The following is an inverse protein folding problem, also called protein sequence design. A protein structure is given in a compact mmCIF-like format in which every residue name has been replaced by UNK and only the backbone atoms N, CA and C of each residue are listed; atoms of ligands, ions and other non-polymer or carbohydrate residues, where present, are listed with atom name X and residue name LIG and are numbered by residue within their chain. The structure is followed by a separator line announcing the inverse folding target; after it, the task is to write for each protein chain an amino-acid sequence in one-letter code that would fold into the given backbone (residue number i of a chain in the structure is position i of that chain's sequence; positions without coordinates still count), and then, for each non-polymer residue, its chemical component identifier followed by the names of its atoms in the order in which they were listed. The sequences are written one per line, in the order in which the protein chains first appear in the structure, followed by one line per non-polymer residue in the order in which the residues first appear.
data_IF_143650154464
#
_entry.id   IF_143650154464
#
_cell.length_a   1.000
_cell.length_b   1.000
_cell.length_c   1.000
_cell.angle_alpha   90.00
_cell.angle_beta   90.00
_cell.angle_gamma   90.00
#
_symmetry.space_group_name_H-M   'P 1'
#
loop_
_entity.id
_entity.type
_entity.pdbx_description
1 polymer ?
#
# COMPACT_ATOMS: atom_id res chain seq x y z
N UNK A 1 -33.40 -23.45 -22.32
CA UNK A 1 -34.29 -22.22 -21.72
C UNK A 1 -32.59 -21.61 -21.06
N UNK A 2 -32.63 -20.74 -21.95
CA UNK A 2 -31.59 -20.14 -21.67
C UNK A 2 -31.76 -18.51 -21.48
N UNK A 3 -32.15 -17.85 -20.23
CA UNK A 3 -32.28 -16.50 -19.64
C UNK A 3 -31.06 -15.75 -20.73
N UNK A 4 -31.13 -14.84 -21.38
CA UNK A 4 -30.22 -14.08 -21.53
C UNK A 4 -30.63 -12.92 -20.44
N UNK A 5 -30.04 -12.35 -19.50
CA UNK A 5 -30.43 -11.26 -18.56
C UNK A 5 -29.95 -10.07 -19.75
N UNK A 6 -30.32 -9.58 -20.20
CA UNK A 6 -30.17 -8.11 -21.09
C UNK A 6 -29.60 -7.09 -20.11
N UNK A 7 -28.80 -6.87 -19.67
CA UNK A 7 -27.86 -5.84 -18.93
C UNK A 7 -28.09 -4.21 -19.37
N UNK A 8 -29.49 -3.73 -19.25
CA UNK A 8 -29.55 -2.64 -19.85
C UNK A 8 -28.94 -1.83 -18.81
N UNK A 9 -27.58 -1.42 -18.66
CA UNK A 9 -27.00 -0.24 -18.26
C UNK A 9 -27.68 0.46 -18.17
N UNK A 10 -28.32 1.07 -16.61
CA UNK A 10 -28.68 2.18 -16.13
C UNK A 10 -27.85 3.41 -17.60
N UNK A 11 -28.46 4.22 -17.67
CA UNK A 11 -28.00 5.60 -18.99
C UNK A 11 -27.78 6.36 -17.02
N UNK A 12 -26.30 6.20 -16.79
CA UNK A 12 -26.00 7.72 -15.87
C UNK A 12 -26.30 8.89 -16.35
N UNK A 13 -26.93 9.58 -15.30
CA UNK A 13 -27.69 10.96 -15.73
C UNK A 13 -26.30 11.20 -16.19
N UNK A 14 -26.48 11.98 -17.79
CA UNK A 14 -25.13 13.01 -18.25
C UNK A 14 -24.98 14.03 -17.11
N UNK A 15 -24.07 13.95 -16.85
CA UNK A 15 -23.29 15.36 -15.88
C UNK A 15 -23.12 16.18 -16.72
N UNK A 16 -24.07 17.29 -17.46
CA UNK A 16 -23.65 18.55 -17.76
C UNK A 16 -23.06 19.72 -17.74
N UNK A 17 -21.41 19.06 -17.27
CA UNK A 17 -20.99 19.88 -16.59
C UNK A 17 -20.58 21.49 -17.30
N UNK A 18 -21.34 22.59 -16.50
CA UNK A 18 -21.62 23.98 -17.13
C UNK A 18 -19.88 24.30 -17.38
N UNK A 19 -19.96 24.43 -19.02
CA UNK A 19 -18.63 24.85 -19.37
C UNK A 19 -18.70 26.23 -18.84
N UNK A 20 -17.63 26.65 -18.27
CA UNK A 20 -17.48 28.06 -17.69
C UNK A 20 -17.31 29.28 -19.33
N UNK A 21 -18.49 30.53 -19.03
CA UNK A 21 -19.31 31.11 -19.95
C UNK A 21 -19.78 30.50 -20.88
N UNK A 22 -20.33 29.60 -20.92
CA UNK A 22 -22.08 29.21 -21.50
C UNK A 22 -22.78 28.93 -20.97
N UNK A 23 -24.08 29.33 -21.40
CA UNK A 23 -25.54 29.14 -20.24
C UNK A 23 -25.85 27.91 -20.58
N UNK A 24 -26.30 27.57 -19.32
CA UNK A 24 -26.33 26.06 -18.63
C UNK A 24 -28.27 25.98 -19.23
N UNK A 25 -28.31 24.31 -19.39
CA UNK A 25 -29.83 24.31 -19.85
C UNK A 25 -31.15 25.41 -19.02
N UNK A 26 -30.36 25.10 -17.65
CA UNK A 26 -31.31 25.94 -16.31
C UNK A 26 -31.39 27.22 -16.50
N UNK A 27 -30.28 27.91 -17.10
CA UNK A 27 -30.70 29.08 -17.11
C UNK A 27 -31.14 29.63 -17.99
N UNK A 28 -32.01 30.90 -17.46
CA UNK A 28 -32.93 32.20 -18.45
C UNK A 28 -32.18 32.88 -19.58
N UNK A 29 -33.50 32.11 -20.52
CA UNK A 29 -33.23 33.46 -21.67
C UNK A 29 -33.07 34.64 -21.69
N UNK A 30 -31.95 35.13 -22.07
CA UNK A 30 -31.47 37.08 -22.03
C UNK A 30 -33.14 37.78 -22.39
N UNK A 31 -33.59 38.94 -21.57
CA UNK A 31 -34.98 39.31 -22.07
C UNK A 31 -34.54 39.95 -23.26
N UNK A 32 -34.03 40.28 -23.77
CA UNK A 32 -33.48 41.22 -25.13
C UNK A 32 -33.81 40.05 -26.43
N UNK A 33 -33.66 38.66 -25.95
CA UNK A 33 -34.00 37.30 -27.04
C UNK A 33 -35.21 36.67 -26.78
N UNK A 34 -36.03 36.66 -25.60
CA UNK A 34 -37.11 36.27 -25.48
C UNK A 34 -37.94 36.10 -26.43
N UNK A 35 -38.42 37.23 -27.12
CA UNK A 35 -39.39 37.90 -28.06
C UNK A 35 -38.75 37.84 -29.78
N UNK A 36 -37.28 37.18 -29.52
CA UNK A 36 -36.55 37.72 -31.13
C UNK A 36 -36.47 36.04 -31.78
N UNK A 37 -37.61 36.20 -33.04
CA UNK A 37 -37.59 35.33 -33.92
C UNK A 37 -36.52 35.96 -34.70
N UNK A 38 -35.81 34.80 -35.81
CA UNK A 38 -34.98 35.12 -36.44
C UNK A 38 -35.89 34.65 -37.96
N UNK A 39 -35.49 36.11 -38.67
CA UNK A 39 -36.46 36.09 -40.00
C UNK A 39 -35.37 35.49 -41.16
N UNK A 40 -35.37 34.89 -41.98
CA UNK A 40 -34.95 34.38 -43.31
C UNK A 40 -34.28 35.24 -43.99
N UNK A 41 -33.03 35.38 -44.24
CA UNK A 41 -32.82 36.17 -45.56
C UNK A 41 -33.17 36.04 -46.62
N UNK A 42 -33.91 37.05 -47.52
CA UNK A 42 -34.31 36.86 -49.03
C UNK A 42 -33.52 36.18 -49.49
N UNK A 43 -34.25 35.20 -50.69
CA UNK A 43 -33.48 34.49 -51.59
C UNK A 43 -34.11 34.54 -53.30
N UNK A 44 -32.93 34.69 -53.95
CA UNK A 44 -33.00 34.30 -55.38
C UNK A 44 -33.41 32.80 -55.73
N UNK A 45 -34.47 32.78 -56.77
CA UNK A 45 -34.59 31.61 -57.42
C UNK A 45 -33.96 30.43 -58.09
N UNK A 46 -33.46 31.74 -59.28
CA UNK A 46 -31.98 30.78 -59.63
C UNK A 46 -31.08 30.43 -59.16
N UNK A 47 -30.29 31.48 -58.17
CA UNK A 47 -28.88 31.01 -57.60
C UNK A 47 -29.63 29.79 -56.79
N UNK A 48 -30.73 29.81 -56.28
CA UNK A 48 -31.14 27.94 -54.89
C UNK A 48 -30.87 27.13 -55.90
N UNK A 49 -31.48 26.95 -57.14
CA UNK A 49 -31.17 25.60 -58.06
C UNK A 49 -29.60 25.01 -58.17
N UNK A 50 -29.07 26.10 -58.83
CA UNK A 50 -27.74 26.44 -58.96
C UNK A 50 -26.94 25.54 -58.05
N UNK A 51 -26.75 26.29 -56.64
CA UNK A 51 -26.76 26.11 -55.31
C UNK A 51 -26.69 24.66 -55.31
N UNK A 52 -28.24 24.35 -54.50
CA UNK A 52 -28.80 23.08 -54.70
C UNK A 52 -28.14 21.83 -55.45
N UNK A 53 -27.97 22.17 -56.71
CA UNK A 53 -27.43 20.90 -57.49
C UNK A 53 -25.57 21.00 -57.30
N UNK A 54 -24.84 22.16 -57.51
CA UNK A 54 -23.58 21.61 -57.08
C UNK A 54 -23.86 21.29 -55.66
N UNK A 55 -23.98 21.57 -54.82
CA UNK A 55 -24.15 21.40 -53.17
C UNK A 55 -24.60 19.43 -53.46
N UNK A 56 -25.40 18.78 -53.74
CA UNK A 56 -25.77 17.87 -54.05
C UNK A 56 -24.84 16.71 -55.03
N UNK A 57 -24.20 17.34 -56.23
CA UNK A 57 -22.47 16.40 -56.57
C UNK A 57 -21.74 16.72 -55.93
N UNK A 58 -21.43 17.77 -54.98
CA UNK A 58 -20.22 17.75 -53.79
C UNK A 58 -20.15 16.99 -53.06
N UNK A 59 -21.28 17.06 -52.26
CA UNK A 59 -21.68 15.78 -51.46
C UNK A 59 -22.02 14.66 -52.22
N UNK A 60 -21.89 13.92 -52.97
CA UNK A 60 -21.77 13.19 -53.39
C UNK A 60 -20.73 12.45 -53.71
N UNK A 61 -19.68 13.24 -53.90
CA UNK A 61 -18.21 13.17 -54.55
C UNK A 61 -17.88 13.15 -53.10
N UNK A 62 -17.66 13.78 -52.32
CA UNK A 62 -16.85 13.56 -50.79
C UNK A 62 -17.49 12.56 -50.15
N UNK A 63 -19.16 11.75 -49.88
CA UNK A 63 -19.32 10.90 -49.74
C UNK A 63 -18.67 9.72 -50.04
N UNK A 64 -18.43 9.41 -51.62
CA UNK A 64 -18.04 8.18 -51.89
C UNK A 64 -16.10 8.70 -51.91
N UNK A 65 -15.51 9.59 -51.79
CA UNK A 65 -13.77 9.51 -50.88
C UNK A 65 -14.08 8.86 -49.44
N UNK A 66 -15.32 9.64 -48.91
CA UNK A 66 -15.33 9.14 -47.37
C UNK A 66 -15.51 7.52 -47.25
N UNK A 67 -16.10 7.13 -48.43
CA UNK A 67 -16.21 5.53 -48.26
C UNK A 67 -14.89 4.80 -48.74
N UNK A 68 -14.08 5.27 -49.61
CA UNK A 68 -12.83 4.42 -49.78
C UNK A 68 -11.81 5.04 -49.11
N UNK A 69 -11.78 5.91 -48.06
CA UNK A 69 -11.15 5.87 -46.92
C UNK A 69 -11.24 5.28 -45.76
N UNK A 70 -12.57 4.95 -45.63
CA UNK A 70 -13.15 3.99 -44.84
C UNK A 70 -12.62 2.32 -45.01
N UNK A 71 -12.87 2.06 -46.65
CA UNK A 71 -12.33 0.86 -46.98
C UNK A 71 -10.81 0.51 -46.62
N UNK A 72 -9.85 1.44 -46.43
CA UNK A 72 -8.67 1.67 -46.61
C UNK A 72 -8.21 1.58 -45.29
N UNK A 73 -9.22 2.16 -44.31
CA UNK A 73 -8.91 2.11 -42.85
C UNK A 73 -8.83 0.84 -42.27
N UNK A 74 -10.10 0.24 -42.94
CA UNK A 74 -10.50 -1.30 -42.46
C UNK A 74 -9.80 -2.40 -43.04
N UNK A 75 -9.40 -2.01 -44.01
CA UNK A 75 -8.53 -2.98 -44.60
C UNK A 75 -7.02 -3.16 -43.98
N UNK A 76 -6.23 -1.93 -43.82
CA UNK A 76 -5.38 -2.24 -42.56
C UNK A 76 -5.17 -2.56 -41.27
N UNK A 77 -6.84 -2.23 -40.70
CA UNK A 77 -6.79 -2.96 -39.66
C UNK A 77 -7.17 -4.50 -39.89
N UNK A 78 -7.62 -4.93 -41.00
CA UNK A 78 -7.48 -6.23 -40.69
C UNK A 78 -6.33 -6.87 -41.21
N UNK A 79 -5.36 -6.08 -42.26
CA UNK A 79 -3.96 -6.79 -42.55
C UNK A 79 -3.48 -6.69 -41.23
N UNK A 80 -3.66 -6.08 -40.10
CA UNK A 80 -3.10 -6.05 -38.61
C UNK A 80 -3.59 -7.03 -37.86
N UNK A 81 -4.60 -7.27 -37.92
CA UNK A 81 -5.46 -8.03 -36.71
C UNK A 81 -5.58 -9.57 -37.44
N UNK A 82 -5.56 -9.72 -38.74
CA UNK A 82 -5.41 -11.00 -39.64
C UNK A 82 -4.69 -11.42 -40.71
N UNK A 83 -3.93 -10.54 -41.02
CA UNK A 83 -2.96 -10.43 -41.81
C UNK A 83 -1.78 -11.63 -41.78
N UNK A 84 -1.63 -12.43 -43.00
CA UNK A 84 -0.12 -13.42 -42.90
C UNK A 84 1.38 -12.95 -42.21
N UNK A 85 1.51 -11.69 -42.02
CA UNK A 85 2.49 -11.10 -41.34
C UNK A 85 2.36 -10.82 -40.05
N UNK A 86 0.85 -10.74 -39.47
CA UNK A 86 0.66 -10.32 -38.38
C UNK A 86 0.51 -11.86 -37.86
N UNK A 87 0.24 -13.10 -38.08
CA UNK A 87 0.05 -14.39 -37.60
C UNK A 87 1.38 -14.72 -37.64
N UNK A 88 2.22 -14.62 -38.54
CA UNK A 88 3.72 -14.43 -38.64
C UNK A 88 4.55 -14.11 -37.61
N UNK A 89 4.53 -13.00 -37.23
CA UNK A 89 4.97 -12.12 -35.96
C UNK A 89 4.50 -13.17 -34.73
N UNK A 90 3.54 -13.15 -34.55
CA UNK A 90 2.45 -13.53 -33.43
C UNK A 90 3.50 -14.50 -33.09
N UNK A 91 3.68 -16.21 -34.43
CA UNK A 91 4.16 -17.00 -34.00
C UNK A 91 6.30 -16.91 -33.79
N UNK A 92 6.66 -15.87 -34.12
CA UNK A 92 7.80 -15.83 -33.68
C UNK A 92 7.82 -14.97 -32.58
N UNK A 93 7.29 -13.89 -32.19
CA UNK A 93 6.98 -13.77 -30.67
C UNK A 93 6.67 -14.91 -29.45
N UNK A 94 5.98 -15.79 -30.08
CA UNK A 94 5.77 -17.05 -28.98
C UNK A 94 7.12 -17.47 -29.09
N UNK A 95 7.39 -18.00 -29.99
CA UNK A 95 8.39 -18.93 -30.59
C UNK A 95 10.03 -18.38 -29.50
N UNK A 96 10.34 -17.07 -29.40
CA UNK A 96 11.03 -16.32 -28.53
C UNK A 96 10.99 -16.48 -27.15
N UNK A 97 9.51 -16.02 -27.08
CA UNK A 97 8.95 -15.81 -25.59
C UNK A 97 8.97 -17.58 -24.65
N UNK A 98 9.14 -18.61 -25.59
CA UNK A 98 9.21 -20.29 -25.44
C UNK A 98 10.62 -19.87 -25.11
N UNK A 99 11.28 -19.74 -26.18
CA UNK A 99 13.12 -19.84 -25.69
C UNK A 99 13.76 -18.81 -24.42
N UNK A 100 13.30 -17.97 -24.12
CA UNK A 100 13.31 -17.23 -22.95
C UNK A 100 13.03 -18.17 -21.95
N UNK A 101 11.63 -18.37 -21.99
CA UNK A 101 11.33 -19.26 -20.58
C UNK A 101 11.98 -20.38 -20.44
N UNK A 102 12.55 -21.23 -21.48
CA UNK A 102 13.32 -22.23 -21.24
C UNK A 102 15.07 -21.62 -20.93
N UNK A 103 15.58 -20.54 -20.99
CA UNK A 103 16.81 -20.35 -20.98
C UNK A 103 16.37 -20.00 -19.59
N UNK A 104 15.54 -19.04 -18.72
CA UNK A 104 15.19 -18.62 -17.20
C UNK A 104 15.20 -19.99 -16.74
N UNK A 105 14.51 -21.60 -16.85
CA UNK A 105 14.24 -22.17 -16.26
C UNK A 105 15.82 -23.35 -16.09
N UNK A 106 16.43 -23.01 -16.58
CA UNK A 106 17.69 -23.44 -16.41
C UNK A 106 18.56 -22.62 -16.00
N UNK A 107 18.54 -21.15 -15.77
CA UNK A 107 19.22 -20.67 -15.03
C UNK A 107 18.55 -20.90 -13.45
N UNK A 108 17.83 -20.66 -13.19
CA UNK A 108 16.67 -21.34 -11.89
C UNK A 108 16.99 -23.03 -11.90
N UNK A 109 17.35 -23.71 -12.16
CA UNK A 109 18.25 -25.15 -12.01
C UNK A 109 19.65 -24.60 -11.33
N UNK A 110 20.23 -24.07 -12.28
CA UNK A 110 21.65 -23.77 -11.64
C UNK A 110 21.56 -22.86 -10.12
N UNK A 111 20.39 -22.14 -9.97
CA UNK A 111 20.38 -21.61 -8.64
C UNK A 111 20.07 -22.31 -7.68
N UNK A 112 19.11 -23.36 -8.10
CA UNK A 112 18.66 -24.19 -7.13
C UNK A 112 20.38 -25.31 -6.64
N UNK A 113 20.66 -25.64 -7.79
CA UNK A 113 21.85 -26.24 -6.86
C UNK A 113 23.07 -25.58 -6.37
N UNK A 114 23.32 -24.21 -6.70
CA UNK A 114 24.11 -23.47 -5.55
C UNK A 114 23.19 -23.53 -4.32
N UNK A 115 21.63 -23.49 -4.01
CA UNK A 115 21.44 -23.24 -2.50
C UNK A 115 21.43 -24.65 -1.86
N UNK A 116 21.67 -25.64 -2.37
CA UNK A 116 21.99 -26.90 -2.17
C UNK A 116 23.49 -27.26 -1.71
N UNK A 117 24.24 -26.35 -1.94
CA UNK A 117 25.58 -26.32 -1.38
C UNK A 117 25.94 -25.36 -0.64
N UNK A 118 24.80 -24.69 0.70
CA UNK A 118 24.90 -23.59 1.60
C UNK A 118 24.58 -24.38 2.47
N UNK A 119 24.29 -25.88 2.76
CA UNK A 119 23.72 -26.81 4.08
C UNK A 119 24.46 -26.09 5.10
N UNK A 120 25.90 -25.89 5.02
CA UNK A 120 26.89 -25.60 6.27
C UNK A 120 26.54 -24.23 7.03
N UNK A 121 26.44 -23.29 6.15
CA UNK A 121 25.93 -22.10 6.99
C UNK A 121 24.85 -21.88 7.54
N UNK A 122 23.99 -22.86 7.61
CA UNK A 122 22.72 -23.04 8.48
C UNK A 122 22.99 -23.55 9.34
N UNK A 123 23.47 -24.83 8.80
CA UNK A 123 23.80 -25.78 9.83
C UNK A 123 25.43 -24.79 11.26
N UNK A 124 25.83 -24.16 10.61
CA UNK A 124 26.54 -23.76 11.94
C UNK A 124 25.83 -22.36 12.40
N UNK A 125 24.82 -21.91 11.49
CA UNK A 125 23.90 -20.55 12.21
C UNK A 125 22.96 -21.35 13.80
N UNK A 126 22.88 -22.56 13.05
CA UNK A 126 21.59 -23.67 13.68
C UNK A 126 22.43 -23.36 15.13
N UNK A 127 23.16 -24.08 15.28
CA UNK A 127 24.20 -24.27 16.51
C UNK A 127 24.70 -23.45 17.12
N UNK A 128 24.69 -21.61 16.45
CA UNK A 128 24.98 -21.01 17.62
C UNK A 128 23.85 -20.18 17.68
N UNK A 129 22.62 -20.60 17.54
CA UNK A 129 21.10 -20.44 18.02
C UNK A 129 21.17 -21.02 19.60
N UNK A 130 21.43 -22.62 19.41
CA UNK A 130 21.65 -23.36 20.29
C UNK A 130 21.79 -23.20 21.87
N UNK A 131 23.79 -23.12 20.62
CA UNK A 131 24.57 -22.56 22.15
C UNK A 131 24.21 -21.12 22.79
N UNK A 132 23.02 -20.33 21.92
CA UNK A 132 22.99 -18.95 22.87
C UNK A 132 21.30 -19.11 23.51
N UNK A 133 20.80 -19.88 22.98
CA UNK A 133 19.53 -20.83 23.92
C UNK A 133 19.78 -21.19 25.44
N UNK A 134 20.97 -22.22 25.11
CA UNK A 134 21.56 -22.87 26.57
C UNK A 134 22.38 -21.60 26.91
N UNK A 135 22.67 -20.51 27.01
CA UNK A 135 23.72 -19.74 27.70
C UNK A 135 22.13 -18.78 28.41
N UNK A 136 20.88 -18.13 27.11
CA UNK A 136 20.19 -17.53 28.14
C UNK A 136 19.17 -18.42 29.13
N UNK A 137 18.92 -19.73 29.03
CA UNK A 137 18.38 -20.57 30.12
C UNK A 137 19.53 -20.25 31.19
N UNK A 138 20.71 -20.81 31.26
CA UNK A 138 21.61 -20.55 32.58
C UNK A 138 21.62 -19.44 33.22
N UNK A 139 21.41 -18.15 32.40
CA UNK A 139 21.38 -16.85 32.83
C UNK A 139 19.92 -16.75 33.68
N UNK A 140 19.16 -17.29 32.93
CA UNK A 140 18.01 -17.05 33.99
C UNK A 140 18.03 -17.59 35.09
N UNK A 141 18.33 -19.28 34.88
CA UNK A 141 18.27 -19.72 36.31
C UNK A 141 19.10 -19.41 37.37
N UNK A 142 20.46 -18.42 36.81
CA UNK A 142 21.34 -17.93 38.28
C UNK A 142 20.27 -16.48 38.61
N UNK A 143 19.58 -15.69 37.76
CA UNK A 143 19.03 -14.57 37.93
C UNK A 143 17.47 -15.14 38.71
N UNK A 144 16.74 -16.27 38.79
CA UNK A 144 15.58 -16.67 39.25
C UNK A 144 16.55 -16.91 41.25
N UNK A 145 17.38 -17.62 41.03
CA UNK A 145 18.46 -18.17 42.26
C UNK A 145 18.53 -16.58 43.35
N UNK A 146 19.24 -15.66 42.12
CA UNK A 146 19.28 -14.27 43.31
C UNK A 146 18.02 -14.04 43.67
N UNK A 147 17.06 -13.93 43.22
CA UNK A 147 15.61 -12.93 43.31
C UNK A 147 15.31 -14.20 44.46
N UNK A 148 15.16 -15.26 44.26
CA UNK A 148 14.46 -16.19 45.75
C UNK A 148 15.49 -15.93 46.59
N UNK A 149 16.80 -15.41 46.73
CA UNK A 149 17.26 -15.53 47.93
C UNK A 149 16.94 -13.86 48.70
N UNK A 150 17.01 -12.79 47.40
CA UNK A 150 16.27 -11.47 48.21
C UNK A 150 14.96 -11.85 48.49
N UNK A 151 14.02 -12.63 48.09
CA UNK A 151 12.85 -12.93 48.55
C UNK A 151 13.17 -13.49 50.13
N UNK A 152 13.67 -13.94 50.39
CA UNK A 152 14.11 -15.41 51.28
C UNK A 152 15.19 -13.80 52.82
N UNK A 153 15.60 -12.96 52.13
CA UNK A 153 16.52 -12.15 53.14
C UNK A 153 14.91 -11.06 53.31
N UNK A 154 14.11 -10.76 52.55
CA UNK A 154 12.94 -9.58 52.58
C UNK A 154 12.19 -10.72 53.38
N UNK A 155 11.95 -11.84 53.96
CA UNK A 155 10.79 -12.88 54.34
C UNK A 155 11.38 -12.66 56.04
N UNK A 156 12.86 -12.72 55.82
CA UNK A 156 13.65 -12.28 57.55
C UNK A 156 13.60 -11.24 58.05
N UNK A 157 13.40 -10.39 57.05
CA UNK A 157 13.20 -8.70 57.74
C UNK A 157 11.79 -8.14 57.76
N UNK A 158 11.09 -8.58 57.51
CA UNK A 158 9.63 -8.41 57.66
C UNK A 158 9.08 -8.54 58.68
N UNK A 159 9.72 -10.30 59.59
CA UNK A 159 9.75 -10.18 60.90
C UNK A 159 10.21 -9.18 61.90
N UNK A 160 10.99 -8.10 61.92
CA UNK A 160 11.11 -6.79 62.10
C UNK A 160 10.66 -5.81 62.36
N UNK A 161 9.62 -5.72 61.19
CA UNK A 161 8.76 -4.68 61.20
C UNK A 161 7.40 -4.67 62.11
N UNK A 162 7.21 -2.97 62.32
CA UNK A 162 6.21 -3.20 63.15
C UNK A 162 4.82 -3.01 62.83
N UNK A 163 4.23 -4.27 63.96
CA UNK A 163 2.46 -4.45 63.66
C UNK A 163 1.29 -3.30 64.51
N UNK A 164 0.64 -3.50 64.16
CA UNK A 164 -0.53 -2.63 65.47
C UNK A 164 -0.48 -3.29 66.47
N UNK A 165 -0.37 -4.97 66.75
CA UNK A 165 0.03 -5.18 67.91
C UNK A 165 1.36 -5.04 68.65
N UNK A 166 2.28 -4.77 68.19
CA UNK A 166 3.98 -4.42 68.53
C UNK A 166 3.87 -3.14 68.68
N UNK A 167 3.36 -1.94 68.67
CA UNK A 167 3.37 -0.59 68.21
C UNK A 167 3.79 0.01 69.70
N UNK A 168 3.19 0.06 70.36
CA UNK A 168 3.51 0.33 71.76
C UNK A 168 4.88 0.20 72.24
N UNK A 169 4.88 -0.95 72.36
CA UNK A 169 6.45 -1.73 72.56
C UNK A 169 6.95 -1.38 72.03
N UNK A 170 7.40 -1.61 70.76
CA UNK A 170 8.45 -0.47 69.73
C UNK A 170 8.38 0.91 70.00
N UNK A 171 7.62 1.53 70.18
CA UNK A 171 8.03 3.40 70.66
C UNK A 171 8.38 3.33 71.71
N UNK A 172 8.39 2.68 72.90
CA UNK A 172 8.72 2.82 74.10
C UNK A 172 10.62 2.29 74.26
N UNK A 173 11.12 1.21 73.28
CA UNK A 173 12.00 0.32 73.07
C UNK A 173 13.10 1.90 72.16
N UNK A 174 12.34 2.57 71.29
CA UNK A 174 12.70 3.43 70.54
C UNK A 174 12.94 5.01 71.36
N UNK A 175 12.36 4.75 72.37
CA UNK A 175 12.82 6.15 73.55
C UNK A 175 13.72 5.83 74.30
N UNK A 176 14.07 4.63 74.69
CA UNK A 176 15.17 4.30 75.49
C UNK A 176 16.51 4.23 74.73
N UNK A 177 16.45 3.69 73.38
CA UNK A 177 17.42 3.38 72.99
C UNK A 177 17.62 4.48 71.70
N UNK A 178 18.24 5.78 72.12
CA UNK A 178 18.55 6.81 70.90
C UNK A 178 19.45 6.05 70.00
N UNK A 179 19.27 5.77 68.54
CA UNK A 179 20.56 5.40 67.54
C UNK A 179 20.99 6.74 66.95
N UNK A 180 22.51 6.80 67.06
CA UNK A 180 22.95 7.65 66.46
C UNK A 180 23.52 7.64 64.45
N UNK A 181 23.30 7.59 64.05
CA UNK A 181 23.66 7.42 62.40
C UNK A 181 25.15 8.79 62.20
N UNK A 182 25.36 9.46 63.01
CA UNK A 182 26.31 10.26 63.08
C UNK A 182 27.97 9.97 62.34
N UNK A 183 28.36 10.03 61.25
CA UNK A 183 29.89 8.92 61.44
C UNK A 183 30.91 10.11 60.87
N UNK A 184 31.80 10.55 60.80
CA UNK A 184 33.33 10.60 59.88
C UNK A 184 33.50 10.04 59.22
N UNK A 185 34.52 10.77 58.18
CA UNK A 185 35.20 10.07 57.37
C UNK A 185 36.41 10.61 56.80
N UNK A 186 38.14 9.87 57.32
CA UNK A 186 38.96 10.31 57.23
C UNK A 186 39.23 10.34 55.27
N UNK A 187 40.30 11.30 55.10
CA UNK A 187 40.98 10.86 53.83
C UNK A 187 41.49 9.63 53.02
N UNK A 188 41.50 9.12 53.87
CA UNK A 188 41.69 7.40 53.68
C UNK A 188 40.43 7.06 53.05
N UNK A 189 39.33 7.03 53.42
CA UNK A 189 37.88 6.66 53.36
C UNK A 189 37.69 5.69 54.63
N UNK A 190 38.19 5.87 55.73
CA UNK A 190 38.06 5.01 57.23
C UNK A 190 36.75 5.74 57.97
N UNK A 191 36.02 5.02 58.14
CA UNK A 191 35.13 5.89 59.51
C UNK A 191 35.36 4.99 60.49
N UNK A 192 35.78 6.32 61.30
CA UNK A 192 36.25 6.01 62.92
C UNK A 192 35.06 5.70 63.68
N UNK A 193 35.12 4.60 64.57
CA UNK A 193 33.93 4.01 65.18
C UNK A 193 33.06 4.95 66.74
N UNK A 194 32.69 6.22 66.64
CA UNK A 194 32.22 6.92 67.44
C UNK A 194 31.02 6.17 68.06
N UNK A 195 31.90 5.89 69.58
CA UNK A 195 30.96 5.14 70.66
C UNK A 195 29.67 6.29 71.31
N UNK A 196 28.76 6.09 71.48
CA UNK A 196 27.65 6.08 72.34
C UNK A 196 27.00 7.76 71.29
#
# INVERSE_FOLDING_TARGET
ICRLISRVGRRGAVLVAAVRGRKSRNDPVAKSKEGRVKVPPPVDPAEMVVLRERFSEYTMIMRALRLEFKEEVLRKKYEEETGSQAEERARQDAEEHRALMAWNNEENQLSVARSDFFPSETEEADRKKLEAAIKREQEQQEFIKEKEKEILQLQEEVKNFINLENLDQRIEEALDNPKNYNFAIDKGGHAPQCRR
#
